data_IF_569539920673
#
_entry.id   IF_569539920673
#
_cell.length_a   1.000
_cell.length_b   1.000
_cell.length_c   1.000
_cell.angle_alpha   90.00
_cell.angle_beta   90.00
_cell.angle_gamma   90.00
#
_symmetry.space_group_name_H-M   'P 1'
#
loop_
_entity.id
_entity.type
_entity.pdbx_description
1 polymer ?
#
# COMPACT_ATOMS: atom_id res chain seq x y z
N UNK A 1 0.82 -14.08 -61.41
CA UNK A 1 1.16 -14.47 -59.63
C UNK A 1 -0.11 -14.23 -59.42
N UNK A 2 -0.53 -15.13 -58.32
CA UNK A 2 -1.57 -14.87 -58.03
C UNK A 2 -1.60 -14.43 -56.23
N UNK A 3 -2.21 -13.45 -55.80
CA UNK A 3 -2.29 -13.49 -54.47
C UNK A 3 -2.96 -14.31 -53.51
N UNK A 4 -2.31 -14.89 -52.36
CA UNK A 4 -3.04 -15.19 -51.83
C UNK A 4 -3.58 -14.17 -50.58
N UNK A 5 -5.06 -13.62 -50.21
CA UNK A 5 -5.66 -12.83 -49.41
C UNK A 5 -6.10 -14.20 -48.32
N UNK A 6 -5.32 -13.59 -47.10
CA UNK A 6 -5.47 -14.27 -45.75
C UNK A 6 -6.45 -13.26 -45.39
N UNK A 7 -7.48 -13.88 -44.86
CA UNK A 7 -8.86 -13.26 -44.13
C UNK A 7 -7.95 -13.57 -42.72
N UNK A 8 -8.44 -12.02 -41.92
CA UNK A 8 -7.58 -12.28 -40.61
C UNK A 8 -9.10 -13.10 -39.91
N UNK A 9 -8.45 -14.41 -39.26
CA UNK A 9 -9.17 -15.55 -38.43
C UNK A 9 -9.32 -14.56 -37.40
N UNK A 10 -10.54 -13.74 -36.61
CA UNK A 10 -10.66 -13.38 -35.36
C UNK A 10 -10.51 -14.80 -33.78
N UNK A 11 -9.44 -14.92 -33.13
CA UNK A 11 -9.84 -15.59 -32.32
C UNK A 11 -10.79 -16.27 -31.89
N UNK A 12 -11.17 -17.52 -32.26
CA UNK A 12 -11.92 -18.27 -32.38
C UNK A 12 -12.66 -17.94 -30.24
N UNK A 13 -13.06 -16.92 -30.12
CA UNK A 13 -13.30 -17.35 -28.84
C UNK A 13 -14.62 -17.93 -28.09
N UNK A 14 -15.10 -18.68 -27.19
CA UNK A 14 -16.11 -19.00 -26.47
C UNK A 14 -16.85 -18.39 -26.37
N UNK A 15 -18.63 -17.90 -26.66
CA UNK A 15 -19.09 -17.22 -26.15
C UNK A 15 -18.99 -17.45 -24.48
N UNK A 16 -19.03 -18.41 -23.99
CA UNK A 16 -18.90 -18.52 -22.34
C UNK A 16 -17.82 -17.88 -21.96
N UNK A 17 -16.40 -17.72 -22.52
CA UNK A 17 -15.05 -17.10 -22.13
C UNK A 17 -15.70 -15.50 -21.82
N UNK A 18 -16.21 -15.03 -23.20
CA UNK A 18 -16.57 -13.63 -23.55
C UNK A 18 -17.35 -13.11 -22.10
N UNK A 19 -18.16 -14.14 -22.22
CA UNK A 19 -19.41 -13.62 -21.00
C UNK A 19 -18.87 -13.88 -19.60
N UNK A 20 -17.91 -14.74 -19.35
CA UNK A 20 -17.20 -14.71 -17.73
C UNK A 20 -16.55 -13.68 -17.50
N UNK A 21 -15.65 -13.12 -18.65
CA UNK A 21 -14.43 -12.07 -18.45
C UNK A 21 -15.41 -10.76 -18.65
N UNK A 22 -16.67 -10.15 -18.91
CA UNK A 22 -16.90 -9.61 -18.24
C UNK A 22 -17.83 -9.31 -17.37
N UNK A 23 -18.10 -10.45 -16.61
CA UNK A 23 -18.54 -11.09 -15.17
C UNK A 23 -17.67 -10.70 -13.73
N UNK A 24 -16.58 -11.01 -14.23
CA UNK A 24 -15.09 -11.27 -13.23
C UNK A 24 -14.66 -9.39 -13.36
N UNK A 25 -14.79 -8.52 -13.85
CA UNK A 25 -14.51 -7.12 -14.57
C UNK A 25 -15.79 -6.32 -13.39
N UNK A 26 -16.83 -6.78 -14.04
CA UNK A 26 -18.29 -6.44 -13.42
C UNK A 26 -18.24 -6.42 -11.58
N UNK A 27 -17.92 -7.45 -11.18
CA UNK A 27 -17.46 -7.89 -9.64
C UNK A 27 -17.02 -6.77 -8.64
N UNK A 28 -18.17 -6.46 -8.18
CA UNK A 28 -17.52 -5.70 -7.26
C UNK A 28 -17.09 -5.75 -5.44
N UNK A 29 -17.84 -7.37 -4.81
CA UNK A 29 -17.61 -7.73 -3.85
C UNK A 29 -16.56 -9.11 -4.09
N UNK A 30 -16.12 -9.59 -2.94
CA UNK A 30 -15.71 -10.89 -3.05
C UNK A 30 -16.26 -12.07 -3.10
N UNK A 31 -17.34 -11.71 -2.77
CA UNK A 31 -18.58 -12.79 -2.65
C UNK A 31 -19.43 -13.26 -3.92
N UNK A 32 -19.38 -12.10 -4.74
CA UNK A 32 -19.88 -12.35 -6.54
C UNK A 32 -18.81 -12.74 -7.19
N UNK A 33 -17.14 -12.33 -6.85
CA UNK A 33 -16.57 -12.77 -7.50
C UNK A 33 -16.10 -14.51 -7.61
N UNK A 34 -16.37 -14.96 -6.18
CA UNK A 34 -16.26 -16.43 -6.16
C UNK A 34 -17.24 -17.03 -6.85
N UNK A 35 -18.76 -16.75 -5.85
CA UNK A 35 -19.85 -17.42 -7.42
C UNK A 35 -19.60 -16.99 -8.95
N UNK A 36 -18.50 -16.21 -9.76
CA UNK A 36 -18.68 -16.94 -10.73
C UNK A 36 -17.62 -17.79 -10.99
N UNK A 37 -16.65 -17.60 -10.23
CA UNK A 37 -15.58 -18.10 -10.42
C UNK A 37 -15.75 -20.21 -10.32
N UNK A 38 -16.60 -20.16 -9.34
CA UNK A 38 -17.47 -21.62 -9.31
C UNK A 38 -19.09 -22.01 -10.38
N UNK A 39 -18.66 -20.90 -10.85
CA UNK A 39 -19.92 -20.88 -12.15
C UNK A 39 -18.93 -21.24 -13.39
N UNK A 40 -17.59 -21.15 -13.05
CA UNK A 40 -16.80 -21.22 -14.65
C UNK A 40 -16.57 -22.69 -14.56
N UNK A 41 -15.93 -23.08 -13.26
CA UNK A 41 -15.86 -24.58 -13.29
C UNK A 41 -16.54 -25.17 -13.39
N UNK A 42 -17.92 -25.57 -13.13
CA UNK A 42 -18.76 -26.39 -13.24
C UNK A 42 -19.14 -26.19 -15.47
N UNK A 43 -19.00 -24.53 -15.44
CA UNK A 43 -19.50 -24.50 -17.24
C UNK A 43 -18.19 -25.30 -17.86
N UNK A 44 -16.74 -25.58 -17.24
CA UNK A 44 -15.65 -26.57 -17.81
C UNK A 44 -16.36 -27.86 -17.93
N UNK A 45 -16.99 -28.36 -16.35
CA UNK A 45 -17.27 -29.62 -16.43
C UNK A 45 -18.17 -30.06 -17.54
N UNK A 46 -19.08 -29.04 -18.57
CA UNK A 46 -19.96 -29.21 -19.32
C UNK A 46 -19.18 -28.97 -20.76
N UNK A 47 -18.00 -28.55 -20.96
CA UNK A 47 -17.48 -28.31 -22.19
C UNK A 47 -17.70 -27.18 -23.07
N UNK A 48 -18.27 -25.93 -22.30
CA UNK A 48 -18.50 -25.13 -22.53
C UNK A 48 -17.39 -23.63 -23.15
N UNK A 49 -15.99 -24.44 -22.86
CA UNK A 49 -14.53 -23.74 -23.07
C UNK A 49 -13.99 -24.28 -24.22
N UNK A 50 -13.51 -23.12 -24.73
CA UNK A 50 -12.38 -24.29 -25.73
C UNK A 50 -10.84 -24.21 -24.46
N UNK A 51 -10.15 -25.38 -25.40
CA UNK A 51 -8.76 -25.56 -24.26
C UNK A 51 -7.72 -24.33 -24.30
N UNK A 52 -7.87 -23.91 -22.61
CA UNK A 52 -6.89 -23.03 -21.47
C UNK A 52 -7.94 -21.78 -21.42
N UNK A 53 -8.86 -21.70 -22.04
CA UNK A 53 -9.95 -20.68 -22.08
C UNK A 53 -10.21 -20.67 -20.36
N UNK A 54 -10.83 -21.74 -20.02
CA UNK A 54 -11.24 -21.71 -18.38
C UNK A 54 -9.84 -21.46 -17.46
N UNK A 55 -8.79 -22.00 -18.14
CA UNK A 55 -7.30 -21.44 -17.19
C UNK A 55 -6.85 -19.47 -16.82
N UNK A 56 -6.98 -19.10 -18.34
CA UNK A 56 -7.15 -17.61 -18.49
C UNK A 56 -8.11 -16.99 -17.55
N UNK A 57 -9.50 -17.43 -17.55
CA UNK A 57 -10.33 -16.81 -16.34
C UNK A 57 -9.68 -17.07 -14.81
N UNK A 58 -9.80 -18.19 -14.81
CA UNK A 58 -9.07 -18.28 -13.39
C UNK A 58 -7.77 -17.68 -13.30
N UNK A 59 -7.05 -17.12 -13.69
CA UNK A 59 -5.89 -16.34 -13.71
C UNK A 59 -6.52 -15.00 -13.62
N UNK A 60 -7.60 -14.54 -14.33
CA UNK A 60 -8.08 -13.12 -13.97
C UNK A 60 -8.65 -13.14 -13.05
N UNK A 61 -9.96 -14.11 -12.73
CA UNK A 61 -10.40 -13.79 -10.99
C UNK A 61 -9.11 -13.51 -10.30
N UNK A 62 -8.48 -14.53 -10.51
CA UNK A 62 -7.33 -14.56 -9.08
C UNK A 62 -6.87 -12.98 -9.09
N UNK A 63 -6.26 -12.16 -10.51
CA UNK A 63 -5.74 -11.03 -10.43
C UNK A 63 -6.89 -10.18 -9.68
N UNK A 64 -7.92 -9.91 -10.20
CA UNK A 64 -8.65 -9.40 -9.80
C UNK A 64 -9.37 -9.58 -7.72
N UNK A 65 -8.92 -11.05 -7.59
CA UNK A 65 -9.30 -10.77 -5.39
C UNK A 65 -7.54 -10.12 -5.23
N UNK A 66 -6.48 -10.09 -5.91
CA UNK A 66 -5.37 -9.76 -5.43
C UNK A 66 -5.88 -8.31 -5.44
N UNK A 67 -6.50 -7.59 -6.64
CA UNK A 67 -6.88 -5.91 -6.37
C UNK A 67 -7.65 -5.92 -5.52
N UNK A 68 -9.19 -6.43 -4.98
CA UNK A 68 -9.95 -5.99 -4.52
C UNK A 68 -9.40 -6.53 -2.94
N UNK A 69 -8.21 -7.05 -2.41
CA UNK A 69 -8.04 -7.44 -1.41
C UNK A 69 -6.04 -6.33 -1.42
N UNK A 70 -6.19 -5.59 -2.16
CA UNK A 70 -5.49 -4.43 -1.84
C UNK A 70 -6.53 -3.22 -0.78
N UNK A 71 -5.85 -2.84 0.16
CA UNK A 71 -6.41 -1.84 1.12
C UNK A 71 -6.44 -0.73 0.31
N UNK A 72 -7.99 0.14 0.48
CA UNK A 72 -8.30 1.21 0.28
C UNK A 72 -7.10 2.37 0.50
N UNK A 73 -6.59 2.78 -0.28
CA UNK A 73 -5.67 3.65 -0.01
C UNK A 73 -6.29 5.19 0.67
N UNK A 74 -5.96 5.69 1.78
CA UNK A 74 -6.75 6.46 2.32
C UNK A 74 -5.98 7.96 2.14
N UNK A 75 -6.52 8.47 1.90
CA UNK A 75 -6.08 10.12 1.46
C UNK A 75 -5.10 10.92 2.66
N UNK A 76 -4.68 11.46 2.21
CA UNK A 76 -3.38 11.59 3.47
C UNK A 76 -4.45 13.05 4.28
N UNK A 77 -3.53 12.75 5.58
CA UNK A 77 -4.16 13.40 6.77
C UNK A 77 -3.16 14.50 7.13
N UNK A 78 -3.85 15.90 6.87
CA UNK A 78 -3.72 17.29 7.19
C UNK A 78 -3.00 17.30 8.66
N UNK A 79 -2.37 17.27 9.45
CA UNK A 79 -1.52 17.75 10.02
C UNK A 79 -2.21 19.20 10.77
N UNK A 80 -3.39 19.42 11.39
CA UNK A 80 -3.72 20.85 11.78
C UNK A 80 -3.71 20.80 13.52
N UNK A 81 -3.55 20.65 14.01
CA UNK A 81 -3.19 20.29 15.71
C UNK A 81 -2.36 19.77 15.79
N UNK A 82 -1.22 20.25 17.02
CA UNK A 82 -0.50 19.83 17.80
C UNK A 82 -1.14 18.27 18.77
N UNK A 83 -0.15 17.41 18.48
CA UNK A 83 -0.47 15.65 18.19
C UNK A 83 0.30 14.57 17.78
N UNK A 84 -0.15 13.68 18.25
CA UNK A 84 0.65 12.43 17.55
C UNK A 84 -0.26 11.62 16.14
N UNK A 85 0.10 11.94 15.10
CA UNK A 85 -0.68 11.36 13.97
C UNK A 85 -0.46 9.41 13.62
N UNK A 86 -1.09 8.93 13.97
CA UNK A 86 -0.52 7.43 13.87
C UNK A 86 -1.07 7.26 12.61
N UNK A 87 -0.34 6.97 11.67
CA UNK A 87 -0.47 5.90 10.47
C UNK A 87 0.24 4.44 10.38
N UNK A 88 -0.47 3.54 9.43
CA UNK A 88 -0.03 2.18 9.40
C UNK A 88 -0.41 2.04 8.32
N UNK A 89 1.01 2.05 7.37
CA UNK A 89 1.18 1.43 5.97
C UNK A 89 0.21 0.12 5.16
N UNK A 90 0.28 -0.30 6.16
CA UNK A 90 0.03 -2.03 5.68
C UNK A 90 -1.29 -1.95 5.64
N UNK A 91 -1.95 -0.99 6.19
CA UNK A 91 -3.27 -0.66 6.12
C UNK A 91 -3.91 0.29 4.68
N UNK A 92 -2.76 0.85 3.80
CA UNK A 92 -2.56 1.65 2.68
C UNK A 92 -3.57 2.60 3.34
N UNK A 93 -2.96 3.72 4.75
CA UNK A 93 -2.88 4.86 5.36
C UNK A 93 -1.62 5.28 4.59
N UNK A 94 -1.84 6.81 4.27
CA UNK A 94 -0.72 7.35 3.98
C UNK A 94 -0.03 8.25 5.02
N UNK A 95 1.33 8.31 4.67
CA UNK A 95 1.70 9.36 6.11
C UNK A 95 1.36 10.55 5.76
N UNK A 96 0.92 10.96 7.24
CA UNK A 96 0.49 12.34 7.18
C UNK A 96 1.72 13.72 7.09
N UNK A 97 1.46 14.86 6.25
CA UNK A 97 2.79 16.08 6.41
C UNK A 97 2.61 16.18 8.21
N UNK A 98 3.06 16.19 8.56
CA UNK A 98 3.97 16.58 10.17
C UNK A 98 5.32 17.46 9.78
N UNK A 99 5.64 18.27 10.59
CA UNK A 99 6.66 18.68 11.25
C UNK A 99 8.15 17.73 11.85
N UNK A 100 7.54 16.54 12.38
CA UNK A 100 8.50 15.87 13.03
C UNK A 100 7.82 14.41 12.66
N UNK A 101 8.93 13.41 13.24
CA UNK A 101 8.85 11.94 12.74
C UNK A 101 9.29 11.27 14.11
N UNK A 102 7.72 10.17 14.86
CA UNK A 102 8.28 9.38 15.77
C UNK A 102 8.57 8.40 15.58
N UNK A 103 9.09 7.73 16.46
CA UNK A 103 9.63 6.05 16.29
C UNK A 103 10.25 5.84 17.74
N UNK A 104 9.64 4.63 18.05
CA UNK A 104 9.61 3.79 19.43
C UNK A 104 10.75 2.80 19.47
N UNK A 105 11.86 3.43 19.90
CA UNK A 105 12.92 2.51 20.31
C UNK A 105 12.26 0.76 20.82
N UNK A 106 13.05 0.01 20.63
CA UNK A 106 12.88 -1.60 20.74
C UNK A 106 12.56 -1.50 22.23
N UNK A 107 12.78 -1.23 22.91
CA UNK A 107 12.55 -1.61 24.34
C UNK A 107 11.47 -0.95 25.08
N UNK A 108 10.77 -0.22 23.84
CA UNK A 108 9.99 0.99 24.47
C UNK A 108 10.20 2.47 25.76
N UNK A 109 11.66 2.07 26.20
CA UNK A 109 12.38 3.16 27.14
C UNK A 109 11.96 4.82 26.55
N UNK A 110 12.61 5.07 24.83
CA UNK A 110 12.92 6.18 24.86
C UNK A 110 11.84 6.22 23.13
N UNK A 111 12.01 7.42 22.60
CA UNK A 111 11.47 7.71 21.37
C UNK A 111 12.80 8.69 20.55
N UNK A 112 12.71 7.80 19.72
CA UNK A 112 13.65 8.69 18.19
C UNK A 112 13.16 9.23 17.57
N UNK A 113 13.49 11.06 17.34
CA UNK A 113 12.64 12.16 16.76
C UNK A 113 13.41 12.70 15.65
N UNK A 114 12.93 12.57 14.25
CA UNK A 114 13.31 13.04 13.46
C UNK A 114 12.77 14.44 12.91
N UNK A 115 13.75 15.43 12.52
CA UNK A 115 13.11 16.50 12.63
C UNK A 115 13.97 17.52 12.10
N UNK A 116 13.80 18.60 10.55
CA UNK A 116 14.69 19.45 10.78
C UNK A 116 14.91 20.34 11.28
N UNK A 117 13.92 20.89 12.69
CA UNK A 117 14.02 21.52 13.53
C UNK A 117 15.54 21.18 14.51
N UNK A 118 15.92 22.19 15.38
CA UNK A 118 16.89 22.22 16.15
C UNK A 118 16.20 21.95 17.98
N UNK A 119 16.38 20.73 18.08
CA UNK A 119 15.54 20.60 19.77
C UNK A 119 16.37 20.86 20.80
N UNK A 120 16.39 21.05 22.02
CA UNK A 120 16.84 21.67 23.07
C UNK A 120 16.16 21.50 24.42
N UNK A 121 17.04 20.73 25.35
CA UNK A 121 15.54 20.95 26.28
C UNK A 121 16.30 19.16 27.22
N UNK A 122 16.12 19.58 29.09
CA UNK A 122 16.16 18.47 29.67
C UNK A 122 15.28 17.28 28.67
N UNK A 123 16.18 15.88 28.63
CA UNK A 123 15.76 14.75 28.27
C UNK A 123 15.74 15.04 26.85
N UNK A 124 16.10 15.64 26.09
CA UNK A 124 16.41 15.08 24.29
C UNK A 124 17.81 15.43 24.04
N UNK A 125 18.28 14.24 23.62
CA UNK A 125 19.78 13.63 23.89
C UNK A 125 20.02 14.01 21.95
N UNK A 126 21.05 14.87 20.72
CA UNK A 126 21.08 15.07 19.77
C UNK A 126 22.04 13.84 19.37
N UNK A 127 21.83 12.95 18.40
CA UNK A 127 22.11 11.60 18.35
C UNK A 127 23.23 12.47 16.87
N UNK A 128 22.65 12.51 15.77
CA UNK A 128 23.28 12.82 14.43
C UNK A 128 22.36 13.73 13.55
N UNK A 129 23.00 14.14 12.63
CA UNK A 129 21.91 14.70 11.49
C UNK A 129 22.38 14.06 10.42
N UNK A 130 21.70 13.85 9.66
CA UNK A 130 21.29 12.65 8.19
C UNK A 130 21.81 13.86 6.82
N UNK A 131 23.04 12.64 6.31
CA UNK A 131 23.68 12.41 5.42
C UNK A 131 23.22 11.80 4.07
N UNK A 132 23.44 11.92 2.94
CA UNK A 132 23.23 11.03 2.29
C UNK A 132 23.53 9.74 2.45
N UNK A 133 25.14 9.05 2.99
CA UNK A 133 25.13 7.69 3.40
C UNK A 133 25.06 7.46 4.54
N UNK A 134 23.72 8.04 5.10
CA UNK A 134 22.80 7.25 5.91
C UNK A 134 21.79 6.71 5.86
N UNK A 135 21.48 7.01 4.19
CA UNK A 135 20.24 6.10 3.60
C UNK A 135 20.89 5.48 2.71
N UNK A 136 20.02 4.34 2.17
CA UNK A 136 20.33 3.46 1.22
C UNK A 136 20.52 3.99 -0.04
N UNK A 137 19.20 4.64 -0.73
CA UNK A 137 18.79 5.40 -1.48
C UNK A 137 19.11 6.60 -1.61
N UNK A 138 19.78 7.34 -2.54
CA UNK A 138 20.19 8.77 -2.65
C UNK A 138 18.96 9.63 -3.01
N UNK A 139 19.14 10.79 -2.11
CA UNK A 139 18.24 11.63 -1.93
C UNK A 139 16.90 11.45 -1.58
N UNK A 140 17.29 10.75 -0.57
CA UNK A 140 16.06 10.84 0.68
C UNK A 140 15.60 12.32 1.68
N UNK A 141 14.81 12.69 1.79
CA UNK A 141 13.96 13.80 1.92
C UNK A 141 14.67 14.25 3.55
N UNK A 142 14.78 13.14 4.13
CA UNK A 142 15.36 13.28 5.75
C UNK A 142 16.92 13.96 5.31
N UNK A 143 17.69 13.76 4.37
CA UNK A 143 19.12 14.69 4.24
C UNK A 143 18.88 15.60 4.72
N UNK A 144 20.01 16.11 5.39
CA UNK A 144 19.78 17.27 6.74
C UNK A 144 18.93 17.68 7.47
N UNK A 145 18.41 16.56 8.48
CA UNK A 145 17.19 16.26 9.12
C UNK A 145 18.44 16.01 10.29
N UNK A 146 17.94 16.04 11.84
CA UNK A 146 18.24 15.84 12.83
C UNK A 146 17.72 14.87 13.80
N UNK A 147 18.34 13.99 14.11
CA UNK A 147 17.77 12.67 14.96
C UNK A 147 18.27 13.26 16.54
N UNK A 148 17.14 12.74 17.57
CA UNK A 148 17.30 13.02 18.47
C UNK A 148 16.15 11.94 19.20
N UNK A 149 17.65 11.18 20.74
CA UNK A 149 16.91 10.17 21.79
C UNK A 149 16.17 11.51 22.78
N UNK A 150 14.53 10.46 22.93
CA UNK A 150 13.71 11.68 23.70
C UNK A 150 13.38 10.43 24.93
N UNK A 151 13.51 11.25 25.99
CA UNK A 151 12.52 10.47 26.78
C UNK A 151 10.94 10.49 26.89
N UNK A 152 10.08 9.95 27.72
CA UNK A 152 8.47 10.07 27.26
C UNK A 152 8.15 11.72 28.18
N UNK A 153 9.14 11.89 29.05
CA UNK A 153 8.13 12.91 29.70
C UNK A 153 8.39 14.33 28.73
N UNK A 154 10.04 13.90 27.89
CA UNK A 154 10.33 15.42 26.80
C UNK A 154 9.70 15.24 25.51
N UNK A 155 8.99 14.16 25.20
CA UNK A 155 7.63 13.68 24.04
C UNK A 155 6.58 13.80 24.36
N UNK A 156 5.90 13.61 25.45
CA UNK A 156 4.90 14.63 26.21
C UNK A 156 4.95 15.91 25.63
N UNK A 157 5.88 17.01 26.25
CA UNK A 157 5.89 18.29 26.15
C UNK A 157 5.84 18.26 24.28
N UNK A 158 6.48 17.52 23.43
CA UNK A 158 6.74 17.84 22.19
C UNK A 158 5.44 17.58 21.52
N UNK A 159 4.40 16.63 21.96
CA UNK A 159 3.16 16.54 21.36
C UNK A 159 2.28 17.56 21.53
N UNK A 160 2.41 18.14 22.30
CA UNK A 160 1.20 19.35 23.16
C UNK A 160 2.16 20.37 22.16
N UNK A 161 3.00 20.74 21.53
CA UNK A 161 3.90 22.00 20.43
C UNK A 161 3.37 21.68 19.47
N UNK A 162 3.72 20.39 18.61
CA UNK A 162 4.12 19.96 17.42
C UNK A 162 3.60 19.23 16.84
N UNK A 163 3.13 18.73 15.47
CA UNK A 163 2.68 17.99 15.15
C UNK A 163 3.89 16.59 14.70
N UNK A 164 3.24 15.54 14.87
CA UNK A 164 4.28 14.66 15.21
C UNK A 164 3.48 13.12 14.22
N UNK A 165 4.35 12.89 13.62
CA UNK A 165 3.74 11.35 12.51
C UNK A 165 4.45 10.03 13.30
N UNK A 166 3.07 9.43 13.64
CA UNK A 166 4.10 7.82 13.96
C UNK A 166 3.68 7.14 12.89
N UNK A 167 4.61 6.30 12.53
CA UNK A 167 4.31 4.56 12.36
C UNK A 167 4.24 3.55 12.82
N UNK A 168 2.49 3.15 12.42
CA UNK A 168 2.64 1.99 13.77
C UNK A 168 2.22 0.67 12.96
N UNK A 169 3.32 -0.42 12.84
CA UNK A 169 2.82 -1.70 12.83
C UNK A 169 1.48 -2.65 13.20
N UNK A 170 0.77 -3.20 12.35
CA UNK A 170 0.27 -4.33 12.65
C UNK A 170 1.16 -5.30 13.16
N UNK A 171 0.35 -5.65 14.40
CA UNK A 171 1.30 -6.56 15.62
C UNK A 171 0.21 -8.57 14.75
#
# INVERSE_FOLDING_TARGET
MAKIIRFPVREQESVAYGNYTQLIEAALSKETLNFYMECIEESEKKGHFIEGESEKLLEQGRKRRLEMAKPVQTEKEVAESPGVYCYTPEMGQRKPDCQMEASRGYYGKHWYIDTPLSLKGRGITFLKKYTDNDFYMPGNYRVGWNEYRVTDRAFDKLKEQYTISQRCYLD
#
